data_IF_016258608182
#
_entry.id   IF_016258608182
#
_cell.length_a   1.000
_cell.length_b   1.000
_cell.length_c   1.000
_cell.angle_alpha   90.00
_cell.angle_beta   90.00
_cell.angle_gamma   90.00
#
_symmetry.space_group_name_H-M   'P 1'
#
loop_
_entity.id
_entity.type
_entity.pdbx_description
1 polymer ?
#
# COMPACT_ATOMS: atom_id res chain seq x y z
N UNK A 1 -14.69 26.09 0.19
CA UNK A 1 -14.92 25.48 -1.18
C UNK A 1 -14.95 23.55 -0.39
N UNK A 2 -16.42 23.18 -0.66
CA UNK A 2 -16.54 21.75 -0.85
C UNK A 2 -15.73 21.21 -1.52
N UNK A 3 -14.33 20.58 -1.17
CA UNK A 3 -13.68 19.71 -1.72
C UNK A 3 -14.27 18.64 -2.69
N UNK A 4 -13.54 18.40 -3.66
CA UNK A 4 -14.18 17.36 -4.95
C UNK A 4 -13.66 15.92 -4.20
N UNK A 5 -14.80 15.19 -4.07
CA UNK A 5 -14.33 14.29 -3.34
C UNK A 5 -13.42 13.12 -4.39
N UNK A 6 -12.87 13.83 -5.38
CA UNK A 6 -12.15 12.71 -6.42
C UNK A 6 -10.71 13.06 -6.33
N UNK A 7 -10.16 14.43 -6.08
CA UNK A 7 -8.60 14.70 -6.14
C UNK A 7 -7.90 13.84 -5.72
N UNK A 8 -8.20 13.21 -4.22
CA UNK A 8 -7.40 11.86 -3.31
C UNK A 8 -7.31 10.69 -3.81
N UNK A 9 -8.18 11.08 -4.34
CA UNK A 9 -8.20 8.89 -4.77
C UNK A 9 -7.20 8.72 -6.50
N UNK A 10 -7.51 9.69 -6.96
CA UNK A 10 -6.62 9.43 -8.73
C UNK A 10 -5.13 9.06 -8.73
N UNK A 11 -4.30 9.54 -7.13
CA UNK A 11 -2.83 9.13 -7.66
C UNK A 11 -2.45 8.48 -6.29
N UNK A 12 -2.87 7.15 -5.83
CA UNK A 12 -2.25 6.04 -5.21
C UNK A 12 -0.70 5.51 -5.86
N UNK A 13 0.29 6.01 -5.54
CA UNK A 13 1.12 5.03 -6.19
C UNK A 13 1.34 3.87 -5.94
N UNK A 14 1.17 2.68 -7.14
CA UNK A 14 1.56 1.26 -6.89
C UNK A 14 2.86 0.63 -6.43
N UNK A 15 2.67 -0.43 -5.68
CA UNK A 15 3.68 -0.80 -4.95
C UNK A 15 3.63 -2.39 -5.06
N UNK A 16 4.47 -3.15 -5.77
CA UNK A 16 4.28 -4.50 -6.04
C UNK A 16 5.04 -4.75 -5.05
N UNK A 17 5.28 -5.82 -4.69
CA UNK A 17 6.01 -7.09 -3.51
C UNK A 17 5.77 -8.47 -3.86
N UNK A 18 6.48 -9.51 -2.87
CA UNK A 18 6.44 -10.39 -3.39
C UNK A 18 5.40 -11.39 -2.41
N UNK A 19 5.06 -12.42 -2.38
CA UNK A 19 4.02 -13.66 -2.16
C UNK A 19 4.42 -13.28 -0.52
N UNK A 20 5.23 -13.50 -0.29
CA UNK A 20 5.62 -13.57 1.40
C UNK A 20 4.91 -12.53 2.30
N UNK A 21 5.39 -11.26 1.28
CA UNK A 21 5.02 -9.73 1.84
C UNK A 21 3.43 -10.04 1.54
N UNK A 22 3.39 -10.01 0.28
CA UNK A 22 1.76 -10.16 0.43
C UNK A 22 1.08 -10.79 1.23
N UNK A 23 1.07 -12.23 1.50
CA UNK A 23 0.38 -13.15 2.54
C UNK A 23 0.63 -12.32 3.83
N UNK A 24 1.44 -11.92 4.52
CA UNK A 24 1.76 -11.53 5.56
C UNK A 24 0.55 -10.00 5.70
N UNK A 25 0.56 -9.34 4.38
CA UNK A 25 0.02 -7.84 4.58
C UNK A 25 -1.90 -8.28 5.02
N UNK A 26 -1.80 -9.73 4.15
CA UNK A 26 -3.08 -10.16 3.85
C UNK A 26 -3.61 -10.45 5.38
N UNK A 27 -2.55 -10.77 6.31
CA UNK A 27 -2.95 -11.61 7.73
C UNK A 27 -3.37 -9.89 8.94
N UNK A 28 -3.11 -8.76 7.88
CA UNK A 28 -2.92 -7.71 8.65
C UNK A 28 -1.76 -7.35 9.29
N UNK A 29 -0.79 -8.00 8.85
CA UNK A 29 0.90 -7.60 9.50
C UNK A 29 1.10 -6.43 8.92
N UNK A 30 2.08 -6.04 9.65
CA UNK A 30 3.14 -4.93 9.41
C UNK A 30 3.90 -5.27 8.69
N UNK A 31 4.86 -4.90 7.67
CA UNK A 31 5.57 -5.48 6.91
C UNK A 31 7.14 -4.94 6.38
N UNK A 32 8.39 -4.77 6.88
CA UNK A 32 9.37 -3.99 6.59
C UNK A 32 9.90 -4.34 4.85
N UNK A 33 9.86 -3.64 4.14
CA UNK A 33 10.63 -3.60 2.71
C UNK A 33 11.75 -2.57 2.62
N UNK A 34 12.57 -3.23 1.72
CA UNK A 34 13.44 -2.85 1.20
C UNK A 34 13.31 -1.58 -0.01
N UNK A 35 13.01 -0.60 0.29
CA UNK A 35 12.46 0.51 -0.88
C UNK A 35 13.34 1.42 -0.86
N UNK A 36 13.84 1.41 -2.13
CA UNK A 36 15.19 3.01 -2.20
C UNK A 36 13.97 4.04 -2.14
N UNK A 37 13.66 5.52 -2.20
CA UNK A 37 13.31 6.75 -2.36
C UNK A 37 12.20 6.62 -2.00
N UNK A 38 10.87 6.01 -1.19
CA UNK A 38 9.59 6.28 -0.86
C UNK A 38 9.37 7.30 0.20
N UNK A 39 9.04 8.56 -0.11
CA UNK A 39 8.53 9.45 0.69
C UNK A 39 7.78 9.11 2.30
N UNK A 40 8.44 9.49 2.89
CA UNK A 40 8.43 9.26 4.49
C UNK A 40 6.66 10.18 4.44
N UNK A 41 5.98 8.72 4.92
CA UNK A 41 3.98 8.80 4.91
C UNK A 41 3.29 9.01 3.65
N UNK A 42 4.10 8.29 2.39
CA UNK A 42 3.17 8.15 1.32
C UNK A 42 1.61 6.94 1.56
N UNK A 43 0.56 7.42 0.86
CA UNK A 43 -0.21 6.42 0.68
C UNK A 43 0.17 5.31 -0.51
N UNK A 44 0.42 3.74 -0.46
CA UNK A 44 0.48 3.10 -1.75
C UNK A 44 -0.52 1.98 -1.73
N UNK A 45 -0.89 1.68 -3.07
CA UNK A 45 -1.59 0.61 -3.38
C UNK A 45 -0.66 -0.29 -3.77
N UNK A 46 -1.02 -1.29 -2.91
CA UNK A 46 0.04 -2.68 -2.77
C UNK A 46 -0.32 -3.74 -3.85
N UNK A 47 0.71 -3.95 -4.45
CA UNK A 47 0.17 -5.39 -5.61
C UNK A 47 0.74 -6.81 -5.57
N UNK A 48 0.24 -7.92 -5.54
CA UNK A 48 1.01 -9.19 -6.48
C UNK A 48 0.63 -9.35 -7.51
N UNK A 49 1.42 -9.59 -8.59
CA UNK A 49 0.85 -9.89 -9.78
C UNK A 49 0.04 -8.69 -10.32
N UNK A 50 -1.17 -9.26 -11.01
CA UNK A 50 -2.20 -7.95 -11.25
C UNK A 50 -3.04 -7.60 -10.47
N UNK A 51 -3.21 -8.06 -8.96
CA UNK A 51 -3.77 -8.33 -7.89
C UNK A 51 -3.64 -7.49 -6.72
N UNK A 52 -4.92 -6.25 -7.21
CA UNK A 52 -4.78 -5.26 -5.42
C UNK A 52 -4.84 -5.95 -4.45
N UNK A 53 -4.18 -6.27 -3.34
CA UNK A 53 -3.89 -6.89 -2.07
C UNK A 53 -4.12 -5.87 -1.10
N UNK A 54 -4.10 -4.61 -1.13
CA UNK A 54 -3.97 -3.86 0.34
C UNK A 54 -3.95 -2.83 0.00
N UNK A 55 -4.33 -1.49 0.33
CA UNK A 55 -4.25 -0.08 0.61
C UNK A 55 -3.29 0.02 1.63
N UNK A 56 -2.18 0.67 1.70
CA UNK A 56 -1.34 0.63 2.96
C UNK A 56 -0.14 2.40 2.98
N UNK A 57 -0.04 2.60 4.47
CA UNK A 57 1.01 3.73 4.73
C UNK A 57 2.29 3.11 4.52
N UNK A 58 2.98 3.74 3.05
CA UNK A 58 4.81 3.39 3.68
C UNK A 58 5.17 4.36 4.23
N UNK A 59 5.98 4.27 5.31
CA UNK A 59 7.04 4.95 6.36
C UNK A 59 7.96 4.80 6.80
N UNK A 60 8.82 5.55 5.96
CA UNK A 60 10.47 4.76 6.28
C UNK A 60 10.80 3.29 5.87
N UNK A 61 9.59 2.46 4.65
CA UNK A 61 10.27 1.28 4.87
C UNK A 61 9.17 0.41 5.41
N UNK A 62 8.29 0.85 6.13
CA UNK A 62 7.41 0.15 6.84
C UNK A 62 5.73 0.54 6.47
N UNK A 63 5.52 -0.83 6.22
CA UNK A 63 4.08 -1.24 5.42
C UNK A 63 3.23 -1.50 6.38
N UNK A 64 2.21 -0.01 6.68
CA UNK A 64 0.84 -0.30 7.50
C UNK A 64 0.04 -0.64 6.69
N UNK A 65 -0.73 -1.97 6.35
CA UNK A 65 -2.01 -2.12 5.71
C UNK A 65 -3.12 -1.43 6.44
N UNK A 66 -4.14 -0.30 5.61
CA UNK A 66 -4.93 0.42 6.07
C UNK A 66 -6.36 -0.62 5.37
N UNK A 67 -6.46 -1.00 4.51
CA UNK A 67 -7.58 -1.71 3.79
C UNK A 67 -6.70 -3.05 3.29
N UNK A 68 -7.31 -4.35 3.73
CA UNK A 68 -6.74 -5.38 3.00
C UNK A 68 -8.20 -5.82 2.02
N UNK A 69 -7.98 -6.30 1.02
CA UNK A 69 -8.70 -6.59 -0.07
C UNK A 69 -8.57 -8.47 -0.41
N UNK A 70 -9.92 -8.60 0.27
CA UNK A 70 -9.65 -10.30 0.10
C UNK A 70 -10.29 -11.00 -1.07
N UNK A 71 -9.77 -11.63 -1.66
CA UNK A 71 -10.02 -12.02 -2.51
C UNK A 71 -11.19 -13.16 -2.11
#
# INVERSE_FOLDING_TARGET
ARGEPSAGLLHIPPLSVDEAVADRLRNGQRVRIEQQGGESKALVAVTHGDNLIAIATLDAGLLRPRKVFMR
#
